data_IF_305633620852
#
_entry.id   IF_305633620852
#
_cell.length_a   1.000
_cell.length_b   1.000
_cell.length_c   1.000
_cell.angle_alpha   90.00
_cell.angle_beta   90.00
_cell.angle_gamma   90.00
#
_symmetry.space_group_name_H-M   'P 1'
#
loop_
_entity.id
_entity.type
_entity.pdbx_description
1 polymer ?
#
# COMPACT_ATOMS: atom_id res chain seq x y z
N UNK A 1 -0.92 0.34 7.05
CA UNK A 1 -1.58 1.51 6.45
C UNK A 1 -0.88 1.72 5.45
N UNK A 2 0.77 1.06 4.76
CA UNK A 2 1.09 1.22 3.74
C UNK A 2 1.14 -0.46 3.32
N UNK A 3 0.45 -1.20 2.62
CA UNK A 3 0.18 -1.96 2.02
C UNK A 3 -1.03 -2.08 1.44
N UNK A 4 -1.15 -2.78 -0.02
CA UNK A 4 -2.45 -2.80 -0.57
C UNK A 4 -3.40 -3.17 0.42
N UNK A 5 -4.57 -2.76 -0.24
CA UNK A 5 -5.96 -3.02 0.22
C UNK A 5 -6.69 -3.89 -0.85
N UNK A 6 -7.99 -4.57 -0.25
CA UNK A 6 -8.35 -5.38 -1.06
C UNK A 6 -9.19 -4.30 -2.24
N UNK A 7 -9.53 -3.36 -2.04
CA UNK A 7 -10.15 -2.42 -3.04
C UNK A 7 -9.27 -1.71 -3.75
N UNK A 8 -9.58 -2.05 -5.09
CA UNK A 8 -8.86 -1.44 -6.06
C UNK A 8 -8.16 0.08 -5.95
N UNK A 9 -7.07 0.63 -6.17
CA UNK A 9 -7.09 1.98 -5.66
C UNK A 9 -6.98 2.71 -4.21
N UNK A 10 -7.83 2.19 -3.53
CA UNK A 10 -7.76 2.47 -2.16
C UNK A 10 -6.46 2.14 -1.01
N UNK A 11 -5.59 3.24 -1.00
CA UNK A 11 -4.68 3.18 0.18
C UNK A 11 -4.92 4.18 1.51
N UNK A 12 -4.14 3.78 2.44
CA UNK A 12 -4.20 4.50 3.74
C UNK A 12 -3.02 4.95 4.32
N UNK A 13 -3.55 6.43 4.65
CA UNK A 13 -1.88 6.77 5.49
C UNK A 13 -2.00 7.08 6.92
N UNK A 14 -1.45 6.31 7.88
CA UNK A 14 -1.35 5.79 9.07
C UNK A 14 -0.47 6.48 10.24
N UNK A 15 -0.98 6.70 11.26
CA UNK A 15 -0.43 7.45 12.45
C UNK A 15 -0.91 8.69 12.61
N UNK A 16 0.84 9.73 13.23
CA UNK A 16 0.59 10.76 13.27
C UNK A 16 1.17 11.87 12.33
N UNK A 17 0.59 13.13 12.09
CA UNK A 17 1.64 13.61 10.97
C UNK A 17 3.05 13.34 10.94
N UNK A 18 4.06 13.43 11.45
CA UNK A 18 5.05 13.34 11.12
C UNK A 18 5.34 11.94 10.51
N UNK A 19 4.52 10.75 11.29
CA UNK A 19 4.54 9.41 10.58
C UNK A 19 4.13 9.35 9.08
N UNK A 20 2.85 10.27 8.99
CA UNK A 20 2.58 10.15 7.40
C UNK A 20 3.30 10.79 6.47
N UNK A 21 4.25 12.31 6.82
CA UNK A 21 5.25 13.06 5.97
C UNK A 21 5.97 12.08 5.83
N UNK A 22 6.83 11.42 6.20
CA UNK A 22 7.84 10.43 6.54
C UNK A 22 7.65 9.34 5.58
N UNK A 23 6.34 8.35 5.31
CA UNK A 23 5.85 7.42 5.08
C UNK A 23 5.81 7.64 3.07
N UNK A 24 4.98 8.76 3.36
CA UNK A 24 4.41 9.32 1.49
C UNK A 24 5.14 9.04 0.95
N UNK A 25 6.62 9.56 0.81
CA UNK A 25 7.74 9.54 -0.40
C UNK A 25 7.48 7.69 -0.59
N UNK A 26 7.38 6.91 0.47
CA UNK A 26 8.05 5.46 0.27
C UNK A 26 6.74 5.24 -0.64
N UNK A 27 5.61 5.59 -0.05
CA UNK A 27 3.74 4.71 -0.95
C UNK A 27 4.02 5.19 -1.46
N UNK A 28 4.78 6.96 -2.46
CA UNK A 28 4.26 7.10 -3.56
C UNK A 28 5.04 5.95 -4.90
N UNK A 29 6.69 5.80 -3.88
CA UNK A 29 7.60 5.09 -5.32
C UNK A 29 6.90 3.93 -5.23
N UNK A 30 6.54 3.24 -4.38
CA UNK A 30 6.04 2.13 -4.47
C UNK A 30 4.14 1.96 -4.90
N UNK A 31 3.75 3.04 -4.54
CA UNK A 31 2.77 2.84 -5.90
C UNK A 31 2.88 3.15 -7.69
N UNK A 32 3.85 4.13 -7.93
CA UNK A 32 4.21 4.43 -9.17
C UNK A 32 5.47 2.85 -9.70
N UNK A 33 5.80 2.52 -9.21
CA UNK A 33 6.94 0.85 -9.25
C UNK A 33 5.95 -0.16 -9.80
N UNK A 34 4.49 0.08 -9.00
CA UNK A 34 2.95 -1.25 -9.44
C UNK A 34 2.57 -0.53 -10.79
N UNK A 35 2.36 0.25 -11.01
CA UNK A 35 2.01 1.12 -12.47
C UNK A 35 2.49 1.19 -13.68
N UNK A 36 4.13 0.95 -13.14
CA UNK A 36 5.08 0.47 -14.66
C UNK A 36 5.37 -1.01 -14.39
N UNK A 37 4.34 -1.63 -13.81
CA UNK A 37 4.79 -3.09 -13.62
C UNK A 37 5.83 -3.67 -13.22
N UNK A 38 6.83 -2.66 -12.54
CA UNK A 38 8.07 -3.55 -11.47
C UNK A 38 7.41 -4.33 -10.60
N UNK A 39 7.97 -5.33 -10.21
CA UNK A 39 7.95 -6.83 -9.42
C UNK A 39 8.17 -5.49 -7.74
N UNK A 40 7.20 -5.94 -6.88
CA UNK A 40 7.45 -5.40 -6.07
C UNK A 40 7.39 -6.50 -4.79
N UNK A 41 8.23 -7.12 -4.30
CA UNK A 41 8.24 -8.88 -3.97
C UNK A 41 8.13 -8.31 -2.04
N UNK A 42 7.75 -7.37 -1.70
CA UNK A 42 7.39 -7.05 -0.46
C UNK A 42 6.59 -7.64 0.41
N UNK A 43 4.92 -6.74 -0.63
CA UNK A 43 3.93 -7.19 0.20
C UNK A 43 3.00 -7.47 -1.02
N UNK A 44 1.94 -8.74 -0.32
CA UNK A 44 0.87 -8.82 -1.68
C UNK A 44 -0.43 -8.45 -0.82
N UNK A 45 -1.28 -8.67 -1.09
CA UNK A 45 -2.78 -8.33 -0.61
C UNK A 45 -3.16 -9.54 0.77
N UNK A 46 -3.74 -9.29 1.45
CA UNK A 46 -3.90 -10.33 2.46
C UNK A 46 -5.05 -10.93 2.15
N UNK A 47 -4.76 -12.50 3.12
CA UNK A 47 -5.69 -13.29 2.31
C UNK A 47 -7.28 -12.72 2.63
N UNK A 48 -8.06 -13.52 2.45
CA UNK A 48 -9.87 -13.61 2.08
C UNK A 48 -9.99 -14.43 3.40
N UNK A 49 -10.80 -13.80 4.67
CA UNK A 49 -10.84 -14.76 5.69
C UNK A 49 -12.82 -14.76 5.66
N UNK A 50 -13.67 -13.82 4.89
CA UNK A 50 -14.69 -13.82 4.93
C UNK A 50 -15.30 -14.57 3.81
N UNK A 51 -15.51 -16.34 3.86
CA UNK A 51 -16.04 -17.24 2.76
C UNK A 51 -17.52 -17.63 3.15
N UNK A 52 -18.19 -16.63 3.27
CA UNK A 52 -19.52 -17.18 3.57
C UNK A 52 -20.90 -16.23 2.43
#
# INVERSE_FOLDING_TARGET
MWKPTQQPGLWFHGGNLHQSRHYSLYLALQLKARYEGLDTPVYGLAEVHHLS
#
